data_IF_575124264412
#
_entry.id   IF_575124264412
#
_cell.length_a   1.000
_cell.length_b   1.000
_cell.length_c   1.000
_cell.angle_alpha   90.00
_cell.angle_beta   90.00
_cell.angle_gamma   90.00
#
_symmetry.space_group_name_H-M   'P 1'
#
loop_
_entity.id
_entity.type
_entity.pdbx_description
1 polymer ?
#
# COMPACT_ATOMS: atom_id res chain seq x y z
N UNK A 1 2.44 19.75 -34.12
CA UNK A 1 2.02 19.84 -34.80
C UNK A 1 0.90 18.42 -33.81
N UNK A 2 1.26 18.98 -32.23
CA UNK A 2 0.48 17.61 -31.48
C UNK A 2 -0.47 17.87 -30.72
N UNK A 3 -0.50 19.79 -30.93
CA UNK A 3 -1.77 20.53 -29.77
C UNK A 3 -3.05 20.28 -30.32
N UNK A 4 -3.41 19.16 -31.55
CA UNK A 4 -4.64 19.30 -31.25
C UNK A 4 -5.23 17.54 -30.91
N UNK A 5 -4.42 17.00 -30.20
CA UNK A 5 -4.31 15.67 -29.43
C UNK A 5 -5.33 15.53 -28.54
N UNK A 6 -4.79 17.19 -27.76
CA UNK A 6 -5.21 17.07 -26.02
C UNK A 6 -6.88 17.44 -25.64
N UNK A 7 -7.41 18.38 -26.78
CA UNK A 7 -8.96 18.66 -26.73
C UNK A 7 -9.64 16.95 -26.67
N UNK A 8 -9.36 16.15 -27.42
CA UNK A 8 -9.83 14.66 -27.44
C UNK A 8 -10.20 13.82 -26.11
N UNK A 9 -9.25 14.11 -25.34
CA UNK A 9 -9.16 13.17 -23.96
C UNK A 9 -9.80 13.91 -23.01
N UNK A 10 -9.93 15.30 -22.79
CA UNK A 10 -10.63 15.43 -21.61
C UNK A 10 -12.32 15.85 -21.88
N UNK A 11 -12.77 15.45 -23.58
CA UNK A 11 -13.82 15.07 -23.87
C UNK A 11 -14.38 13.73 -23.58
N UNK A 12 -13.24 12.80 -23.38
CA UNK A 12 -13.63 11.36 -23.00
C UNK A 12 -13.66 10.80 -21.41
N UNK A 13 -13.93 11.64 -20.47
CA UNK A 13 -14.24 11.90 -19.40
C UNK A 13 -16.02 11.66 -18.97
N UNK A 14 -16.66 11.86 -20.33
CA UNK A 14 -18.21 11.48 -20.24
C UNK A 14 -18.90 10.52 -21.09
N UNK A 15 -17.88 9.74 -21.36
CA UNK A 15 -18.92 8.49 -21.73
C UNK A 15 -17.90 7.08 -21.78
N UNK A 16 -18.06 6.71 -20.50
CA UNK A 16 -18.06 4.93 -20.27
C UNK A 16 -19.28 5.09 -18.98
N UNK A 17 -20.32 5.11 -19.19
CA UNK A 17 -21.46 5.00 -18.11
C UNK A 17 -22.20 3.40 -19.27
N UNK A 18 -21.57 2.83 -19.34
CA UNK A 18 -22.27 1.47 -19.63
C UNK A 18 -22.26 0.19 -18.07
N UNK A 19 -22.65 0.93 -16.96
CA UNK A 19 -22.40 -0.49 -15.58
C UNK A 19 -23.47 0.81 -14.86
N UNK A 20 -24.01 1.92 -14.80
CA UNK A 20 -24.89 2.43 -14.02
C UNK A 20 -26.17 2.64 -14.69
N UNK A 21 -27.33 1.82 -14.99
CA UNK A 21 -28.41 2.45 -15.40
C UNK A 21 -29.72 1.55 -14.50
N UNK A 22 -29.59 1.62 -13.14
CA UNK A 22 -30.41 1.01 -12.12
C UNK A 22 -30.55 2.16 -11.26
N UNK A 23 -29.56 2.72 -10.93
CA UNK A 23 -29.81 3.29 -9.35
C UNK A 23 -30.31 4.91 -9.09
N UNK A 24 -31.69 4.73 -8.97
CA UNK A 24 -32.14 6.43 -9.33
C UNK A 24 -31.77 7.68 -8.21
N UNK A 25 -31.19 7.57 -7.15
CA UNK A 25 -30.21 8.78 -6.21
C UNK A 25 -29.71 9.19 -6.76
N UNK A 26 -28.34 8.28 -8.04
CA UNK A 26 -27.71 8.92 -8.88
C UNK A 26 -27.73 9.60 -9.53
N UNK A 27 -28.64 9.48 -10.59
CA UNK A 27 -29.18 10.38 -11.37
C UNK A 27 -29.62 11.60 -11.40
N UNK A 28 -30.12 11.58 -9.79
CA UNK A 28 -30.98 12.71 -9.13
C UNK A 28 -29.57 13.60 -8.94
N UNK A 29 -28.91 12.88 -8.35
CA UNK A 29 -27.71 13.70 -7.66
C UNK A 29 -26.64 14.25 -8.32
N UNK A 30 -26.61 13.77 -9.80
CA UNK A 30 -25.72 13.86 -10.82
C UNK A 30 -26.65 15.06 -11.12
N UNK A 31 -27.79 15.03 -11.40
CA UNK A 31 -28.56 16.19 -12.38
C UNK A 31 -28.72 17.37 -11.54
N UNK A 32 -28.76 17.51 -10.40
CA UNK A 32 -28.58 18.40 -9.02
C UNK A 32 -27.26 19.13 -9.07
N UNK A 33 -26.09 18.33 -9.07
CA UNK A 33 -24.81 18.97 -9.51
C UNK A 33 -24.72 19.59 -10.93
N UNK A 34 -25.18 19.10 -11.41
CA UNK A 34 -25.15 19.77 -13.47
C UNK A 34 -25.83 21.30 -12.99
N UNK A 35 -27.07 20.92 -12.26
CA UNK A 35 -28.10 22.04 -12.29
C UNK A 35 -27.35 23.52 -11.46
N UNK A 36 -26.83 23.21 -10.43
CA UNK A 36 -25.65 24.36 -9.35
C UNK A 36 -24.59 24.69 -10.41
N UNK A 37 -24.05 23.74 -10.78
CA UNK A 37 -22.84 24.71 -11.97
C UNK A 37 -23.29 24.92 -13.38
N UNK A 38 -24.26 24.99 -13.51
CA UNK A 38 -24.88 25.79 -14.72
C UNK A 38 -25.78 27.29 -14.34
N UNK A 39 -26.22 26.93 -13.05
CA UNK A 39 -26.29 28.34 -12.11
C UNK A 39 -25.54 29.28 -12.00
N UNK A 40 -24.14 28.80 -12.08
CA UNK A 40 -23.02 29.85 -11.69
C UNK A 40 -21.93 29.76 -12.91
N UNK A 41 -23.50 31.25 -13.58
CA UNK A 41 -22.60 32.23 -14.87
C UNK A 41 -21.89 33.00 -14.36
N UNK A 42 -20.31 32.82 -13.61
CA UNK A 42 -20.14 33.50 -13.51
C UNK A 42 -18.48 33.22 -14.12
N UNK A 43 -17.68 33.94 -14.51
CA UNK A 43 -16.19 34.22 -15.23
C UNK A 43 -15.05 33.42 -14.19
N UNK A 44 -14.56 31.92 -14.53
CA UNK A 44 -12.98 31.98 -14.59
C UNK A 44 -12.43 31.97 -13.44
N UNK A 45 -13.03 31.97 -12.00
CA UNK A 45 -12.31 31.85 -10.79
C UNK A 45 -12.02 30.50 -10.94
N UNK A 46 -10.68 29.96 -10.97
CA UNK A 46 -9.63 28.72 -11.08
C UNK A 46 -9.81 28.73 -9.58
N UNK A 47 -10.68 27.32 -9.59
CA UNK A 47 -10.15 26.65 -7.86
C UNK A 47 -9.13 27.55 -6.96
N UNK A 48 -9.25 27.69 -6.03
CA UNK A 48 -8.81 28.53 -5.26
C UNK A 48 -7.72 27.66 -4.76
N UNK A 49 -6.37 28.36 -4.62
CA UNK A 49 -5.21 27.45 -3.91
C UNK A 49 -5.35 25.98 -3.06
N UNK A 50 -6.48 26.48 -2.08
CA UNK A 50 -7.00 26.13 -0.26
C UNK A 50 -7.73 25.23 -1.50
N UNK A 51 -8.90 25.30 -2.31
CA UNK A 51 -9.97 24.13 -2.98
C UNK A 51 -8.67 22.60 -3.70
N UNK A 52 -8.00 23.44 -4.55
CA UNK A 52 -6.74 22.05 -5.09
C UNK A 52 -6.16 21.49 -3.78
N UNK A 53 -5.66 22.45 -2.86
CA UNK A 53 -5.25 21.56 -1.90
C UNK A 53 -6.08 20.36 -0.85
N UNK A 54 -7.16 21.11 -0.52
CA UNK A 54 -7.89 20.41 0.23
C UNK A 54 -8.73 18.99 -0.55
N UNK A 55 -9.02 19.43 -1.84
CA UNK A 55 -9.73 17.90 -2.77
C UNK A 55 -8.02 16.95 -3.21
N UNK A 56 -6.79 17.58 -3.21
CA UNK A 56 -5.74 16.27 -2.99
C UNK A 56 -5.21 15.94 -1.67
N UNK A 57 -5.64 16.74 -0.85
CA UNK A 57 -5.58 15.69 0.58
C UNK A 57 -6.26 15.14 1.13
N UNK A 58 -7.88 15.08 0.54
CA UNK A 58 -8.76 14.26 0.30
C UNK A 58 -8.80 12.93 -0.55
N UNK A 59 -8.45 13.19 -1.88
CA UNK A 59 -8.29 11.97 -2.75
C UNK A 59 -6.98 10.86 -1.86
N UNK A 60 -6.01 11.75 -1.58
CA UNK A 60 -5.05 10.99 -0.72
C UNK A 60 -5.58 10.36 0.67
N UNK A 61 -6.24 10.63 1.28
CA UNK A 61 -7.19 10.26 2.59
C UNK A 61 -7.56 9.08 2.10
N UNK A 62 -8.67 9.16 1.26
CA UNK A 62 -8.96 7.69 0.69
C UNK A 62 -8.40 6.93 -0.16
N UNK A 63 -7.49 7.37 -0.75
CA UNK A 63 -6.17 6.55 -1.33
C UNK A 63 -5.58 5.72 -0.76
N UNK A 64 -4.54 6.36 0.40
CA UNK A 64 -3.95 6.22 1.65
C UNK A 64 -5.19 4.99 2.48
N UNK A 65 -6.47 5.16 2.84
CA UNK A 65 -7.30 4.17 3.67
C UNK A 65 -7.55 2.98 2.77
N UNK A 66 -7.78 3.22 1.76
CA UNK A 66 -8.03 1.98 0.57
C UNK A 66 -7.26 1.01 0.32
N UNK A 67 -6.19 1.55 -0.15
CA UNK A 67 -4.87 0.59 0.19
C UNK A 67 -4.61 0.01 1.42
N UNK A 68 -4.89 0.65 2.22
CA UNK A 68 -4.27 0.00 3.81
C UNK A 68 -4.81 -1.08 4.36
N UNK A 69 -6.33 -0.25 3.98
CA UNK A 69 -7.60 -1.51 4.66
C UNK A 69 -7.33 -2.76 3.59
N UNK A 70 -7.04 -2.70 2.33
CA UNK A 70 -7.13 -3.75 1.22
C UNK A 70 -5.59 -4.97 1.51
N UNK A 71 -4.44 -4.14 1.87
CA UNK A 71 -3.04 -4.77 2.47
C UNK A 71 -3.61 -5.37 4.14
N UNK A 72 -4.38 -4.65 4.20
CA UNK A 72 -3.93 -5.42 5.69
C UNK A 72 -5.10 -6.51 5.84
N UNK A 73 -5.82 -6.99 4.81
CA UNK A 73 -6.54 -8.32 4.93
C UNK A 73 -5.75 -9.34 4.43
N UNK A 74 -6.62 -10.08 4.74
CA UNK A 74 -5.87 -11.68 4.50
C UNK A 74 -5.50 -11.80 2.62
N UNK A 75 -4.41 -12.11 2.54
CA UNK A 75 -3.84 -12.13 1.19
C UNK A 75 -3.64 -10.78 0.46
N UNK A 76 -3.93 -9.49 1.49
CA UNK A 76 -3.47 -8.82 0.84
C UNK A 76 -2.13 -8.42 0.19
N UNK A 77 -1.13 -9.00 1.04
CA UNK A 77 0.26 -8.92 0.64
C UNK A 77 0.75 -10.65 -0.34
N UNK A 78 0.20 -11.59 0.53
CA UNK A 78 0.34 -12.60 0.11
C UNK A 78 0.02 -13.17 -1.48
N UNK A 79 -0.89 -12.56 -1.99
CA UNK A 79 -1.48 -13.03 -3.07
C UNK A 79 -1.51 -11.90 -4.40
N UNK A 80 -0.39 -10.95 -4.17
CA UNK A 80 -0.17 -9.69 -5.28
C UNK A 80 1.05 -9.91 -5.60
N UNK A 81 1.26 -10.40 -6.27
CA UNK A 81 2.76 -10.77 -6.57
C UNK A 81 3.93 -9.33 -6.81
N UNK A 82 2.95 -8.13 -6.97
CA UNK A 82 4.08 -6.87 -6.89
C UNK A 82 4.61 -6.38 -5.89
N UNK A 83 3.96 -7.02 -4.38
CA UNK A 83 4.36 -6.64 -2.92
C UNK A 83 4.76 -8.03 -2.44
N UNK A 84 4.12 -9.15 -2.93
CA UNK A 84 4.24 -10.50 -1.98
C UNK A 84 5.90 -10.17 -0.95
N UNK A 85 5.97 -10.58 -0.05
CA UNK A 85 7.37 -11.03 0.83
C UNK A 85 7.89 -12.22 0.38
N UNK A 86 8.49 -12.52 -0.53
CA UNK A 86 9.72 -13.51 -0.54
C UNK A 86 10.60 -14.27 0.90
N UNK A 87 10.93 -15.45 0.59
CA UNK A 87 11.70 -16.05 1.73
C UNK A 87 12.70 -14.78 1.56
N UNK A 88 13.76 -14.54 2.80
CA UNK A 88 14.98 -13.74 2.90
C UNK A 88 16.17 -14.71 1.76
N UNK A 89 17.08 -13.90 1.23
CA UNK A 89 18.13 -14.41 0.93
C UNK A 89 18.54 -16.07 1.78
N UNK A 90 19.18 -15.16 2.75
CA UNK A 90 19.71 -16.24 3.83
C UNK A 90 19.23 -17.53 3.97
N UNK A 91 17.49 -17.21 3.57
CA UNK A 91 16.66 -18.75 4.00
C UNK A 91 16.92 -19.83 2.26
N UNK A 92 17.39 -19.40 1.50
CA UNK A 92 17.33 -19.48 0.46
C UNK A 92 18.01 -21.80 -0.02
N UNK A 93 19.01 -21.39 0.47
CA UNK A 93 19.89 -22.42 0.67
C UNK A 93 19.76 -23.74 1.83
N UNK A 94 19.09 -23.18 2.86
CA UNK A 94 18.22 -23.82 3.83
C UNK A 94 16.77 -24.80 3.19
N UNK A 95 15.47 -23.62 2.60
CA UNK A 95 15.04 -24.26 1.89
C UNK A 95 15.65 -24.92 0.46
N UNK A 96 16.74 -25.27 -0.25
CA UNK A 96 17.18 -25.96 -1.10
C UNK A 96 17.05 -27.04 -0.76
N UNK A 97 18.10 -27.11 0.53
CA UNK A 97 18.16 -28.58 1.08
C UNK A 97 17.02 -28.92 1.73
N UNK A 98 16.20 -28.31 2.43
CA UNK A 98 14.94 -29.03 2.66
C UNK A 98 14.05 -29.65 1.68
N UNK A 99 14.13 -28.70 0.19
CA UNK A 99 13.52 -29.43 -1.14
C UNK A 99 13.86 -31.22 -1.28
N UNK A 100 15.24 -31.15 -0.94
CA UNK A 100 15.61 -32.51 -1.59
C UNK A 100 15.25 -33.73 -0.75
N UNK A 101 14.42 -33.60 0.69
CA UNK A 101 14.07 -34.21 1.55
C UNK A 101 12.51 -34.10 1.00
N UNK A 102 12.21 -33.39 0.41
CA UNK A 102 10.38 -32.95 0.31
C UNK A 102 10.04 -32.32 1.54
N UNK A 103 10.38 -31.26 2.35
CA UNK A 103 10.06 -30.52 3.31
C UNK A 103 10.12 -29.17 3.01
N UNK A 104 9.69 -28.54 1.72
CA UNK A 104 9.10 -27.45 1.05
C UNK A 104 7.70 -26.89 2.14
N UNK A 105 7.63 -27.53 2.36
CA UNK A 105 5.95 -27.00 2.72
C UNK A 105 6.53 -26.25 4.08
N UNK A 106 7.03 -26.51 4.85
CA UNK A 106 7.44 -26.14 5.92
C UNK A 106 8.23 -24.42 5.53
N UNK A 107 9.13 -24.08 5.26
CA UNK A 107 9.83 -23.40 4.26
C UNK A 107 8.76 -22.14 3.59
N UNK A 108 7.60 -22.94 2.85
CA UNK A 108 6.02 -22.04 2.48
C UNK A 108 5.37 -21.29 3.38
N UNK A 109 5.50 -22.40 4.47
CA UNK A 109 4.75 -22.18 5.68
C UNK A 109 4.95 -20.45 6.18
N UNK A 110 6.48 -20.90 6.30
CA UNK A 110 7.08 -19.45 6.70
C UNK A 110 6.85 -18.50 5.79
N UNK A 111 6.79 -18.23 4.44
CA UNK A 111 6.82 -17.45 4.00
C UNK A 111 5.58 -16.82 3.96
N UNK A 112 4.38 -17.81 3.82
CA UNK A 112 3.51 -17.62 3.94
C UNK A 112 2.91 -16.77 5.20
N UNK A 113 3.49 -16.63 6.59
CA UNK A 113 3.10 -16.35 7.73
C UNK A 113 4.05 -14.65 7.67
N UNK A 114 5.27 -14.71 6.75
CA UNK A 114 6.11 -13.26 6.69
C UNK A 114 5.01 -12.27 6.45
N UNK A 115 4.58 -12.99 5.44
CA UNK A 115 2.97 -12.36 4.76
C UNK A 115 1.59 -12.25 5.10
N UNK A 116 1.55 -12.69 6.33
CA UNK A 116 0.70 -12.64 7.23
C UNK A 116 0.81 -11.42 8.42
N UNK A 117 2.45 -11.46 9.12
CA UNK A 117 3.11 -10.41 9.60
C UNK A 117 2.70 -8.78 9.18
N UNK A 118 2.90 -9.02 7.63
CA UNK A 118 2.72 -7.53 6.88
C UNK A 118 1.06 -7.40 6.69
N UNK A 119 0.59 -8.17 6.37
CA UNK A 119 -0.72 -8.37 6.33
C UNK A 119 -1.03 -7.79 7.94
N UNK A 120 -0.92 -8.27 9.08
CA UNK A 120 -1.13 -7.51 10.56
C UNK A 120 -0.64 -6.25 10.36
N UNK A 121 -0.09 -5.71 10.28
CA UNK A 121 1.29 -4.56 10.47
C UNK A 121 1.23 -3.34 9.66
N UNK A 122 -0.05 -4.00 8.68
CA UNK A 122 -0.67 -2.62 7.35
C UNK A 122 -1.12 -1.78 8.18
N UNK A 123 -2.30 -2.07 8.63
CA UNK A 123 -3.48 -1.23 9.20
C UNK A 123 -2.91 -0.20 10.40
N UNK A 124 -1.92 -1.10 10.64
CA UNK A 124 -1.23 0.00 12.37
C UNK A 124 -0.63 1.16 11.65
N UNK A 125 0.13 1.12 10.17
CA UNK A 125 0.70 2.52 9.82
C UNK A 125 -0.50 3.33 9.34
N UNK A 126 -1.79 3.23 9.14
CA UNK A 126 -2.66 3.72 8.87
C UNK A 126 -2.47 5.47 9.46
N UNK A 127 -2.30 5.46 10.37
CA UNK A 127 -2.08 6.96 11.30
C UNK A 127 -0.75 7.75 10.45
N UNK A 128 0.14 7.28 10.56
CA UNK A 128 1.44 7.64 10.05
C UNK A 128 1.27 8.23 8.39
N UNK A 129 0.32 7.64 7.92
CA UNK A 129 0.21 8.13 6.55
C UNK A 129 -1.01 9.30 6.65
N UNK A 130 -1.91 8.99 7.46
CA UNK A 130 -3.15 9.94 7.93
C UNK A 130 -2.29 11.62 8.70
N UNK A 131 -1.38 10.97 9.36
CA UNK A 131 -0.64 12.69 9.95
C UNK A 131 -0.10 13.15 8.73
N UNK A 132 0.97 12.60 8.13
CA UNK A 132 1.72 13.18 6.46
C UNK A 132 0.68 14.05 5.77
N UNK A 133 -0.35 13.48 5.51
CA UNK A 133 -1.33 13.76 5.05
C UNK A 133 -1.72 15.61 5.74
N UNK A 134 -2.27 15.17 6.96
CA UNK A 134 -2.47 16.72 7.40
C UNK A 134 -1.77 17.74 7.72
N UNK A 135 -0.19 17.27 7.39
CA UNK A 135 1.06 18.23 7.47
C UNK A 135 1.23 18.64 6.19
N UNK A 136 0.61 18.22 5.15
CA UNK A 136 0.79 18.44 3.91
C UNK A 136 0.79 19.57 3.45
N UNK A 137 1.54 20.72 3.21
CA UNK A 137 1.65 22.74 3.17
C UNK A 137 0.88 22.33 1.10
N UNK A 138 1.02 23.88 1.16
CA UNK A 138 0.40 24.51 -0.55
C UNK A 138 1.11 24.02 -1.03
N UNK A 139 3.02 24.02 -0.75
CA UNK A 139 4.15 23.77 -1.76
C UNK A 139 4.59 22.19 -1.80
N UNK A 140 4.05 21.21 -0.89
CA UNK A 140 3.97 19.59 -0.98
C UNK A 140 2.92 19.88 -2.07
N UNK A 141 2.06 19.91 -1.67
CA UNK A 141 0.31 19.40 -2.23
C UNK A 141 0.50 19.73 -4.01
N UNK A 142 1.16 21.42 -4.06
CA UNK A 142 1.51 21.57 -5.87
C UNK A 142 3.10 20.83 -6.22
N UNK A 143 3.76 20.53 -5.26
CA UNK A 143 5.04 19.51 -5.37
C UNK A 143 4.37 18.37 -6.44
N UNK A 144 3.43 17.71 -5.90
CA UNK A 144 3.02 16.45 -6.24
C UNK A 144 1.97 16.27 -7.13
N UNK A 145 1.12 17.57 -7.61
CA UNK A 145 0.13 17.83 -8.50
C UNK A 145 0.96 18.42 -10.29
N UNK A 146 1.94 18.92 -9.81
CA UNK A 146 2.95 19.40 -11.09
C UNK A 146 3.81 18.00 -11.40
N UNK A 147 4.08 17.43 -10.44
CA UNK A 147 5.53 16.42 -10.32
C UNK A 147 5.48 15.35 -11.01
N UNK A 148 6.26 14.53 -10.94
CA UNK A 148 6.34 13.37 -11.79
C UNK A 148 5.25 12.27 -11.21
N UNK A 149 4.73 10.76 -11.99
CA UNK A 149 3.95 9.99 -11.59
C UNK A 149 4.25 9.47 -9.40
N UNK A 150 5.22 9.39 -9.30
CA UNK A 150 5.35 9.06 -7.79
C UNK A 150 5.69 9.89 -7.37
N UNK A 151 5.25 11.28 -7.45
CA UNK A 151 5.36 12.40 -6.56
C UNK A 151 4.95 12.47 -4.93
N UNK A 152 3.50 11.82 -5.14
CA UNK A 152 2.86 11.41 -3.98
C UNK A 152 3.75 10.48 -2.98
N UNK A 153 4.41 9.66 -4.07
CA UNK A 153 5.11 7.98 -3.06
C UNK A 153 6.52 8.66 -2.46
N UNK A 154 7.14 9.54 -3.27
CA UNK A 154 8.14 10.59 -2.76
C UNK A 154 7.85 10.96 -1.69
N UNK A 155 6.86 12.40 -1.17
CA UNK A 155 6.06 12.65 -0.54
C UNK A 155 6.27 12.00 1.17
N UNK A 156 5.58 11.15 0.61
CA UNK A 156 5.17 10.18 1.75
C UNK A 156 6.55 9.68 2.55
N UNK A 157 7.20 8.82 1.50
CA UNK A 157 8.67 8.21 1.73
C UNK A 157 9.44 9.67 2.77
N UNK A 158 9.10 10.85 2.48
CA UNK A 158 10.01 11.81 3.15
C UNK A 158 9.51 12.31 4.36
N UNK A 159 8.35 12.12 4.47
CA UNK A 159 7.80 12.39 5.90
C UNK A 159 8.07 11.13 6.50
N UNK A 160 7.07 10.09 6.57
CA UNK A 160 7.70 9.18 7.00
C UNK A 160 7.95 7.75 6.91
N UNK A 161 9.38 8.17 6.70
CA UNK A 161 10.60 7.51 6.49
C UNK A 161 10.97 6.67 8.26
N UNK A 162 11.43 8.23 9.20
CA UNK A 162 12.06 8.07 10.02
C UNK A 162 10.92 7.38 11.02
N UNK A 163 9.34 8.50 11.16
CA UNK A 163 8.41 7.50 11.75
C UNK A 163 8.36 5.93 11.93
N UNK A 164 7.92 5.71 10.89
CA UNK A 164 7.55 4.19 10.39
C UNK A 164 8.97 3.28 11.01
N UNK A 165 10.32 3.76 10.78
CA UNK A 165 11.12 3.02 11.23
C UNK A 165 11.20 3.16 12.49
N UNK A 166 10.84 3.88 13.41
CA UNK A 166 10.37 4.05 14.91
C UNK A 166 9.48 3.36 15.47
N UNK A 167 8.46 3.25 14.45
CA UNK A 167 6.95 2.83 15.36
C UNK A 167 6.87 0.80 14.55
N UNK A 168 7.29 0.99 13.90
CA UNK A 168 6.53 -0.26 13.02
C UNK A 168 7.86 -1.66 13.49
N UNK A 169 8.88 -1.46 14.20
CA UNK A 169 9.72 -2.27 14.50
C UNK A 169 9.21 -3.48 15.48
N UNK A 170 9.02 -2.55 16.64
CA UNK A 170 8.03 -3.24 17.36
C UNK A 170 6.41 -3.68 17.08
N UNK A 171 6.06 -3.11 16.45
CA UNK A 171 4.35 -3.66 15.65
C UNK A 171 4.67 -5.15 15.29
N UNK A 172 6.02 -4.53 14.07
CA UNK A 172 6.19 -6.24 13.23
C UNK A 172 6.91 -7.39 14.36
N UNK A 173 7.44 -6.82 15.24
CA UNK A 173 7.76 -8.20 16.28
C UNK A 173 6.45 -8.48 16.78
N UNK A 174 5.56 -7.72 17.25
CA UNK A 174 4.05 -8.79 18.07
C UNK A 174 3.71 -9.27 17.23
N UNK A 175 3.29 -8.59 15.93
CA UNK A 175 2.56 -9.39 14.61
C UNK A 175 2.92 -10.50 14.01
N UNK A 176 4.66 -10.67 14.07
CA UNK A 176 5.12 -11.98 13.70
C UNK A 176 4.86 -13.03 14.81
N UNK A 177 5.07 -12.48 15.94
CA UNK A 177 4.92 -13.78 17.46
C UNK A 177 3.14 -14.06 17.09
N UNK A 178 2.51 -12.87 16.84
CA UNK A 178 1.04 -13.51 16.65
C UNK A 178 0.71 -14.11 15.91
N UNK A 179 1.30 -14.22 14.71
CA UNK A 179 0.69 -15.07 13.31
C UNK A 179 1.49 -16.40 13.21
N UNK A 180 2.58 -15.97 14.57
CA UNK A 180 3.18 -17.55 14.37
C UNK A 180 4.26 -17.76 14.03
N UNK A 181 4.73 -16.64 12.81
CA UNK A 181 6.57 -16.87 11.95
C UNK A 181 7.47 -17.12 12.54
N UNK A 182 7.60 -16.92 13.61
CA UNK A 182 8.90 -17.51 14.62
C UNK A 182 8.83 -18.84 15.07
N UNK A 183 7.85 -19.57 15.64
CA UNK A 183 7.48 -21.03 15.60
C UNK A 183 7.55 -21.45 14.23
N UNK A 184 7.07 -20.76 12.97
CA UNK A 184 7.37 -21.67 11.47
C UNK A 184 8.75 -21.94 11.46
N UNK A 185 9.29 -20.32 11.68
CA UNK A 185 10.75 -20.50 11.50
C UNK A 185 12.10 -21.72 12.06
N UNK A 186 11.28 -21.58 13.46
CA UNK A 186 12.03 -22.96 14.30
C UNK A 186 11.37 -24.01 13.83
N UNK A 187 10.29 -24.45 13.53
CA UNK A 187 9.92 -25.75 12.80
C UNK A 187 10.76 -25.72 11.34
N UNK A 188 10.41 -25.03 10.77
CA UNK A 188 11.30 -24.76 9.52
C UNK A 188 13.05 -25.90 9.67
N UNK A 189 13.14 -24.70 10.79
CA UNK A 189 15.09 -25.04 10.71
C UNK A 189 15.01 -26.26 11.40
N UNK A 190 14.02 -26.82 12.40
CA UNK A 190 14.32 -28.27 12.82
C UNK A 190 14.24 -29.23 11.96
N UNK A 191 13.03 -28.86 10.91
CA UNK A 191 13.21 -29.95 9.67
C UNK A 191 14.42 -30.10 9.43
N UNK A 192 15.42 -29.58 9.13
CA UNK A 192 16.59 -29.87 8.62
C UNK A 192 17.39 -30.90 9.39
N UNK A 193 16.93 -30.68 10.88
CA UNK A 193 17.99 -32.01 11.77
C UNK A 193 19.42 -31.84 12.19
N UNK A 194 20.22 -32.10 11.43
CA UNK A 194 21.70 -31.78 12.14
C UNK A 194 22.29 -30.96 11.17
N UNK A 195 21.88 -31.16 9.66
CA UNK A 195 22.37 -29.60 8.65
C UNK A 195 21.91 -28.19 9.46
N UNK A 196 20.56 -28.14 10.48
CA UNK A 196 20.26 -26.97 10.81
C UNK A 196 21.36 -26.12 11.44
N UNK A 197 22.18 -26.62 12.21
CA UNK A 197 23.68 -26.46 12.98
C UNK A 197 24.73 -25.87 12.23
N UNK A 198 24.73 -25.90 11.02
CA UNK A 198 25.52 -25.43 10.00
C UNK A 198 25.48 -24.15 9.43
N UNK A 199 23.92 -24.02 9.79
CA UNK A 199 23.43 -22.56 9.22
C UNK A 199 23.76 -21.42 10.33
N UNK A 200 23.55 -20.62 9.69
CA UNK A 200 23.50 -19.51 10.58
C UNK A 200 22.51 -18.96 11.28
N UNK A 201 22.07 -18.15 12.63
CA UNK A 201 20.76 -18.16 12.70
C UNK A 201 20.12 -16.95 12.51
N UNK A 202 18.94 -16.80 11.76
CA UNK A 202 18.24 -15.66 10.82
C UNK A 202 17.21 -15.09 11.17
N UNK A 203 16.88 -16.31 12.52
CA UNK A 203 15.29 -15.41 13.37
C UNK A 203 15.63 -13.72 13.50
N UNK A 204 16.73 -13.38 14.34
CA UNK A 204 16.43 -11.91 14.30
C UNK A 204 16.76 -10.65 13.36
N UNK A 205 17.16 -11.76 11.95
CA UNK A 205 16.82 -11.08 10.51
C UNK A 205 15.38 -10.64 9.96
N UNK A 206 14.44 -11.83 10.32
CA UNK A 206 13.14 -11.89 9.98
C UNK A 206 12.06 -10.21 10.29
N UNK A 207 12.58 -10.08 11.39
CA UNK A 207 11.70 -8.72 11.46
C UNK A 207 12.42 -7.52 11.12
N UNK A 208 13.79 -7.32 10.51
CA UNK A 208 13.73 -6.50 9.89
C UNK A 208 13.96 -6.19 8.19
N UNK A 209 13.48 -7.95 7.90
CA UNK A 209 13.12 -8.14 6.93
C UNK A 209 11.66 -7.72 6.30
N UNK A 210 10.82 -7.69 6.74
CA UNK A 210 9.31 -7.15 7.16
C UNK A 210 8.77 -6.18 7.40
N UNK A 211 10.00 -5.56 8.08
CA UNK A 211 9.87 -3.93 8.14
C UNK A 211 10.31 -2.78 7.23
#
# INVERSE_FOLDING_TARGET
MMKKRLALVLTLLVINLNGCANNPELMEAATRVATEMAKSGGTGNLLSNSDIVAGLKDALRVGSNTVVSQLGTTNGFNADPRIHIPLPKSLLKARKLASQFGLDGKFADLETKLNRAAEASTPKAKALFMDAIQQMSLTDAKGILNGPDDAATRYFQSKMKAPLEKEMEPIVNQTMSQVGAISAYDNAMAALGPAASMLPNYKGQLTNYVV
#
